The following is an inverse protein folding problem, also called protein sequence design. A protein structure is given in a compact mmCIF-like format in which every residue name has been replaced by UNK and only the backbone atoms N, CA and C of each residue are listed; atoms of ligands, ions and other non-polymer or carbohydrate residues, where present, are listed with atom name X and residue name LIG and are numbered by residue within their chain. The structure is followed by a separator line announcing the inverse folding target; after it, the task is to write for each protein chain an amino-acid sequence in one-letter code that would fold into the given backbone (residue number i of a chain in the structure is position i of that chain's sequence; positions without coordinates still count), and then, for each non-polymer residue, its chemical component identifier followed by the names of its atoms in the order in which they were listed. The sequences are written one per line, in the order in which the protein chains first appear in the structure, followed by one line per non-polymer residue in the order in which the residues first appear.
data_IF_026954361256
#
_entry.id   IF_026954361256
#
_cell.length_a   1.000
_cell.length_b   1.000
_cell.length_c   1.000
_cell.angle_alpha   90.00
_cell.angle_beta   90.00
_cell.angle_gamma   90.00
#
_symmetry.space_group_name_H-M   'P 1'
#
loop_
_entity.id
_entity.type
_entity.pdbx_description
1 polymer ?
#
# COMPACT_ATOMS: atom_id res chain seq x y z
N UNK A 1 17.36 4.85 3.95
CA UNK A 1 15.77 3.86 2.88
C UNK A 1 15.93 2.76 2.81
N UNK A 2 17.12 2.34 3.05
CA UNK A 2 17.79 1.18 2.25
C UNK A 2 17.32 -0.39 2.69
N UNK A 3 16.45 -0.52 3.19
CA UNK A 3 15.56 -1.51 3.68
C UNK A 3 14.83 -1.99 2.62
N UNK A 4 14.45 -0.68 1.81
CA UNK A 4 12.96 -1.21 1.40
C UNK A 4 11.64 -1.34 1.54
N UNK A 5 11.60 -0.72 2.85
CA UNK A 5 10.99 -0.19 3.69
C UNK A 5 9.82 0.99 3.42
N UNK A 6 8.36 0.70 3.18
CA UNK A 6 7.39 1.46 2.88
C UNK A 6 6.62 2.09 3.56
N UNK A 7 6.35 3.64 3.19
CA UNK A 7 5.50 4.68 4.27
C UNK A 7 4.10 3.91 3.86
N UNK A 8 3.11 4.30 5.26
CA UNK A 8 1.92 3.74 5.05
C UNK A 8 1.12 5.28 5.16
N UNK A 9 1.95 6.43 4.90
CA UNK A 9 1.63 7.58 5.19
C UNK A 9 0.31 8.28 6.09
N UNK A 10 -0.96 8.68 5.99
CA UNK A 10 -1.74 9.22 6.95
C UNK A 10 -3.09 8.00 6.57
N UNK A 11 -2.83 6.67 5.75
CA UNK A 11 -3.56 5.52 6.19
C UNK A 11 -3.72 5.37 8.05
N UNK A 12 -5.35 4.78 7.96
CA UNK A 12 -5.15 4.20 9.34
C UNK A 12 -4.90 2.70 8.90
N UNK A 13 -4.32 2.28 10.70
CA UNK A 13 -3.68 0.83 9.96
C UNK A 13 -4.45 0.10 9.93
N UNK A 14 -5.65 -0.03 10.20
CA UNK A 14 -6.62 -1.17 9.24
C UNK A 14 -6.80 -1.43 7.81
N UNK A 15 -7.03 0.07 7.45
CA UNK A 15 -6.66 0.05 5.56
C UNK A 15 -5.18 -0.15 5.52
N UNK A 16 -4.16 0.20 5.43
CA UNK A 16 -3.00 -0.05 5.72
C UNK A 16 -2.85 -1.69 5.19
N UNK A 17 -3.02 -2.66 6.56
CA UNK A 17 -3.23 -3.97 6.75
C UNK A 17 -4.26 -4.35 5.36
N UNK A 18 -5.43 -3.93 5.27
CA UNK A 18 -6.42 -4.73 4.85
C UNK A 18 -5.66 -4.40 2.76
N UNK A 19 -5.86 -3.40 2.68
CA UNK A 19 -5.02 -2.64 1.31
C UNK A 19 -3.75 -3.91 1.43
N UNK A 20 -3.09 -4.30 2.01
CA UNK A 20 -1.45 -5.01 2.01
C UNK A 20 -2.12 -5.71 1.40
N UNK A 21 -3.42 -6.58 1.91
CA UNK A 21 -3.73 -8.35 1.98
C UNK A 21 -4.29 -8.48 1.00
N UNK A 22 -4.68 -7.29 -0.04
CA UNK A 22 -6.07 -7.13 -0.90
C UNK A 22 -4.61 -7.11 -1.94
N UNK A 23 -3.28 -6.44 -1.97
CA UNK A 23 -3.05 -6.59 -3.32
C UNK A 23 -1.80 -7.36 -3.14
N UNK A 24 -1.57 -8.06 -2.28
CA UNK A 24 -0.74 -9.44 -2.03
C UNK A 24 -1.88 -10.50 -3.02
N UNK A 25 -2.62 -10.48 -2.76
CA UNK A 25 -3.81 -11.47 -3.57
C UNK A 25 -4.09 -11.29 -4.90
N UNK A 26 -3.63 -9.74 -5.35
CA UNK A 26 -3.66 -10.13 -6.85
C UNK A 26 -2.02 -10.63 -7.53
N UNK A 27 -2.17 -10.68 -8.73
CA UNK A 27 -1.74 -11.38 -10.14
C UNK A 27 -0.54 -10.45 -10.46
N UNK A 28 0.19 -9.34 -9.31
CA UNK A 28 0.97 -8.27 -9.37
C UNK A 28 2.50 -8.58 -9.04
N UNK A 29 3.43 -7.39 -9.76
CA UNK A 29 4.73 -7.75 -8.99
C UNK A 29 4.76 -6.83 -8.29
N UNK A 30 6.23 -6.99 -7.72
CA UNK A 30 6.04 -6.18 -6.53
C UNK A 30 6.59 -4.90 -6.72
N UNK A 31 7.19 -4.67 -7.85
CA UNK A 31 6.80 -3.04 -8.40
C UNK A 31 5.27 -2.37 -8.23
N UNK A 32 4.81 -3.58 -8.72
CA UNK A 32 3.52 -2.86 -9.06
C UNK A 32 2.83 -2.48 -7.76
N UNK A 33 2.71 -3.85 -6.76
CA UNK A 33 2.79 -3.65 -5.26
C UNK A 33 3.25 -2.23 -4.75
N UNK A 34 4.00 -2.33 -4.82
CA UNK A 34 4.73 -0.69 -4.42
C UNK A 34 4.77 0.49 -4.95
N UNK A 35 4.06 0.19 -5.73
CA UNK A 35 3.01 1.69 -6.57
C UNK A 35 1.79 1.70 -5.53
N UNK A 36 0.94 0.66 -5.82
CA UNK A 36 -0.39 0.81 -5.73
C UNK A 36 -1.06 0.59 -4.23
N UNK A 37 0.35 0.52 -3.12
CA UNK A 37 0.01 0.68 -1.56
C UNK A 37 0.17 1.90 -1.59
N UNK A 38 1.03 3.07 -2.07
CA UNK A 38 1.06 4.21 -1.82
C UNK A 38 0.01 5.04 -2.75
N UNK A 39 -0.45 4.73 -3.69
CA UNK A 39 -1.48 5.13 -3.97
C UNK A 39 -2.82 5.09 -3.60
N UNK A 40 -3.76 6.38 -3.97
CA UNK A 40 -5.28 6.13 -3.01
C UNK A 40 -5.77 5.70 -3.96
N UNK A 41 -6.86 4.83 -3.77
CA UNK A 41 -7.65 4.14 -4.39
C UNK A 41 -9.19 3.85 -4.12
N UNK A 42 -9.28 4.31 -2.59
CA UNK A 42 -10.78 4.45 -2.28
C UNK A 42 -10.90 5.70 -1.30
N UNK A 43 -10.06 6.48 -0.99
CA UNK A 43 -10.03 7.67 0.42
C UNK A 43 -8.98 7.35 1.02
N UNK A 44 -8.72 6.34 1.21
CA UNK A 44 -7.43 5.78 2.56
C UNK A 44 -6.29 6.33 2.88
N UNK A 45 -5.92 7.40 1.75
CA UNK A 45 -4.67 8.22 1.16
C UNK A 45 -5.49 9.79 1.32
N UNK A 46 -4.94 10.76 2.56
CA UNK A 46 -5.30 12.06 1.53
C UNK A 46 -4.49 12.87 1.03
N UNK A 47 -2.94 12.40 1.66
CA UNK A 47 -1.93 13.52 1.19
C UNK A 47 -1.13 12.79 -0.24
#
# INVERSE_FOLDING_TARGET
LDAGVISGKDMTTEAAITKMMFLLGQKLTLKDVKLYINKNMRGEISE
#
